data_IF_827752478667
#
_entry.id   IF_827752478667
#
_cell.length_a   1.000
_cell.length_b   1.000
_cell.length_c   1.000
_cell.angle_alpha   90.00
_cell.angle_beta   90.00
_cell.angle_gamma   90.00
#
_symmetry.space_group_name_H-M   'P 1'
#
loop_
_entity.id
_entity.type
_entity.pdbx_description
1 polymer ?
#
# COMPACT_ATOMS: atom_id res chain seq x y z
N UNK A 1 7.61 2.25 -11.15
CA UNK A 1 8.04 1.52 -9.76
C UNK A 1 8.84 0.29 -10.28
N UNK A 2 10.23 0.76 -10.18
CA UNK A 2 11.09 -0.44 -10.81
C UNK A 2 11.12 -0.99 -9.22
N UNK A 3 11.21 -2.11 -9.12
CA UNK A 3 11.59 -3.20 -7.83
C UNK A 3 13.41 -3.40 -8.06
N UNK A 4 14.13 -3.00 -7.33
CA UNK A 4 15.40 -2.88 -7.15
C UNK A 4 14.93 -4.24 -6.27
N UNK A 5 15.44 -5.30 -6.87
CA UNK A 5 15.50 -7.13 -7.35
C UNK A 5 16.44 -7.18 -6.08
N UNK A 6 16.16 -7.21 -4.96
CA UNK A 6 17.04 -8.63 -3.75
C UNK A 6 17.18 -9.32 -4.33
N UNK A 7 18.56 -9.52 -4.93
CA UNK A 7 19.75 -11.21 -5.88
C UNK A 7 19.15 -11.64 -4.62
N UNK A 8 18.46 -12.70 -4.17
CA UNK A 8 19.28 -13.38 -3.22
C UNK A 8 19.68 -14.92 -3.84
N UNK A 9 20.63 -15.00 -2.68
CA UNK A 9 21.53 -16.38 -3.50
C UNK A 9 20.81 -17.58 -2.26
N UNK A 10 20.43 -18.95 -3.72
CA UNK A 10 20.06 -19.63 -2.87
C UNK A 10 20.68 -21.23 -3.18
N UNK A 11 20.60 -22.30 -2.61
CA UNK A 11 20.99 -23.58 -2.53
C UNK A 11 20.18 -23.91 -3.59
N UNK A 12 21.00 -24.65 -4.83
CA UNK A 12 20.15 -25.19 -5.92
C UNK A 12 19.86 -26.66 -5.84
N UNK A 13 19.84 -27.17 -4.46
CA UNK A 13 19.51 -28.38 -4.38
C UNK A 13 18.29 -28.56 -2.81
N UNK A 14 17.98 -27.79 -2.30
CA UNK A 14 16.95 -27.64 -1.40
C UNK A 14 16.13 -26.70 -2.08
N UNK A 15 16.89 -25.18 -2.56
CA UNK A 15 15.78 -24.20 -3.32
C UNK A 15 15.72 -23.31 -2.01
N UNK A 16 16.40 -23.19 -1.07
CA UNK A 16 16.48 -22.65 0.43
C UNK A 16 17.38 -21.00 0.42
N UNK A 17 17.31 -20.36 0.82
CA UNK A 17 18.19 -18.94 0.88
C UNK A 17 19.50 -19.20 1.58
N UNK A 18 20.94 -19.18 0.99
CA UNK A 18 22.09 -19.25 1.63
C UNK A 18 22.61 -18.22 2.36
N UNK A 19 22.27 -18.29 3.66
CA UNK A 19 22.54 -17.03 4.62
C UNK A 19 23.49 -17.91 6.02
N UNK A 20 24.01 -16.62 6.75
CA UNK A 20 25.16 -17.04 7.79
C UNK A 20 24.87 -18.19 8.64
N UNK A 21 23.45 -18.18 8.70
CA UNK A 21 22.51 -19.26 10.02
C UNK A 21 23.22 -20.66 9.73
N UNK A 22 23.36 -21.14 8.62
CA UNK A 22 23.71 -22.36 8.23
C UNK A 22 24.60 -22.28 7.17
N UNK A 23 25.79 -23.13 7.66
CA UNK A 23 27.37 -23.13 7.17
C UNK A 23 27.05 -23.63 5.72
N UNK A 24 27.77 -22.67 4.59
CA UNK A 24 28.10 -22.79 3.23
C UNK A 24 29.00 -23.06 2.76
N UNK A 25 28.88 -23.57 1.61
CA UNK A 25 30.29 -24.43 0.63
C UNK A 25 30.33 -23.71 -0.62
N UNK A 26 31.45 -23.61 -0.84
CA UNK A 26 31.79 -23.52 -2.07
C UNK A 26 32.28 -24.89 -2.80
N UNK A 27 32.04 -25.37 -4.25
CA UNK A 27 32.52 -26.07 -4.63
C UNK A 27 33.73 -25.80 -5.57
N UNK A 28 34.88 -26.84 -5.94
CA UNK A 28 36.02 -26.33 -6.49
C UNK A 28 35.71 -25.45 -7.86
N UNK A 29 34.15 -26.04 -8.83
CA UNK A 29 33.48 -25.66 -9.87
C UNK A 29 33.34 -23.52 -9.75
N UNK A 30 33.36 -23.47 -8.65
CA UNK A 30 32.43 -21.71 -8.11
C UNK A 30 31.06 -21.74 -7.73
N UNK A 31 30.36 -23.28 -7.47
CA UNK A 31 28.90 -23.21 -7.33
C UNK A 31 28.76 -23.24 -6.01
N UNK A 32 27.96 -22.73 -4.94
CA UNK A 32 27.88 -22.74 -3.68
C UNK A 32 26.45 -23.44 -3.39
N UNK A 33 26.75 -24.04 -1.86
CA UNK A 33 25.77 -24.98 -1.47
C UNK A 33 25.19 -24.59 0.21
N UNK A 34 24.65 -24.97 0.76
CA UNK A 34 24.70 -25.49 2.59
C UNK A 34 25.31 -26.75 2.22
N UNK A 35 26.36 -26.61 3.80
CA UNK A 35 26.95 -28.01 4.14
C UNK A 35 26.41 -29.33 3.68
N UNK A 36 25.35 -29.28 4.34
CA UNK A 36 24.57 -30.48 4.48
C UNK A 36 23.76 -30.84 3.14
N UNK A 37 23.37 -29.80 2.61
CA UNK A 37 22.93 -30.52 1.11
C UNK A 37 23.97 -31.13 0.25
N UNK A 38 25.28 -30.43 0.16
CA UNK A 38 25.65 -31.18 -0.91
C UNK A 38 26.58 -32.50 -0.47
N UNK A 39 26.64 -32.37 0.83
CA UNK A 39 27.39 -33.80 2.08
C UNK A 39 26.51 -34.80 1.67
N UNK A 40 25.18 -34.74 1.90
CA UNK A 40 24.12 -35.50 1.47
C UNK A 40 24.11 -36.47 0.16
N UNK A 41 23.65 -35.22 -0.83
CA UNK A 41 24.51 -35.30 -2.08
C UNK A 41 25.53 -36.28 -2.32
N UNK A 42 27.04 -36.06 -1.88
CA UNK A 42 28.08 -36.92 -2.13
C UNK A 42 28.52 -38.06 -1.57
N UNK A 43 27.17 -38.38 -0.43
CA UNK A 43 27.70 -39.61 0.51
C UNK A 43 27.03 -40.36 -0.11
N UNK A 44 25.72 -40.36 -1.46
CA UNK A 44 25.86 -41.36 -2.57
C UNK A 44 26.50 -41.69 -3.75
N UNK A 45 28.10 -41.04 -3.89
CA UNK A 45 28.81 -41.13 -4.62
C UNK A 45 30.18 -40.82 -4.88
N UNK A 46 31.20 -41.39 -4.72
CA UNK A 46 32.52 -41.23 -4.87
C UNK A 46 33.11 -40.51 -5.65
N UNK A 47 33.21 -39.12 -5.46
CA UNK A 47 32.96 -38.12 -6.15
C UNK A 47 32.24 -37.26 -6.62
N UNK A 48 31.33 -36.80 -6.67
CA UNK A 48 29.49 -36.28 -7.47
C UNK A 48 30.00 -35.37 -8.15
N UNK A 49 29.15 -35.53 -9.39
CA UNK A 49 29.28 -34.04 -10.41
C UNK A 49 28.21 -32.61 -9.66
N UNK A 50 29.02 -31.45 -10.01
CA UNK A 50 28.35 -30.67 -9.38
C UNK A 50 27.17 -30.36 -9.82
N UNK A 51 25.99 -30.60 -9.39
CA UNK A 51 24.50 -29.81 -9.32
C UNK A 51 23.97 -29.24 -10.61
N UNK A 52 25.18 -28.06 -10.62
CA UNK A 52 24.41 -27.11 -11.51
C UNK A 52 25.22 -26.81 -12.77
N UNK A 53 26.56 -27.49 -13.04
CA UNK A 53 27.39 -27.63 -13.92
C UNK A 53 27.86 -28.70 -14.39
N UNK A 54 27.87 -29.73 -13.38
CA UNK A 54 28.37 -31.43 -13.74
C UNK A 54 29.84 -31.62 -14.13
N UNK A 55 30.29 -30.72 -13.65
CA UNK A 55 31.77 -30.64 -13.60
C UNK A 55 32.23 -31.48 -11.62
N UNK A 56 32.93 -32.33 -11.85
CA UNK A 56 33.19 -33.17 -10.68
C UNK A 56 33.65 -32.53 -9.66
N UNK A 57 33.31 -32.57 -8.66
CA UNK A 57 33.56 -31.92 -7.06
C UNK A 57 34.86 -32.79 -6.75
N UNK A 58 36.20 -31.97 -6.41
CA UNK A 58 36.92 -32.39 -5.91
C UNK A 58 37.28 -31.99 -4.69
N UNK A 59 36.64 -30.68 -4.00
CA UNK A 59 37.57 -29.78 -3.15
C UNK A 59 36.32 -29.18 -3.30
N UNK A 60 35.68 -28.92 -1.33
CA UNK A 60 34.70 -28.25 -0.93
C UNK A 60 35.28 -27.48 0.05
N UNK A 61 35.18 -26.11 -0.23
CA UNK A 61 35.70 -24.77 1.05
C UNK A 61 34.26 -24.19 1.72
N UNK A 62 34.55 -24.36 2.99
CA UNK A 62 33.71 -23.09 3.87
C UNK A 62 33.48 -22.10 3.49
N UNK A 63 32.70 -20.94 3.30
CA UNK A 63 32.83 -19.70 3.09
C UNK A 63 31.84 -19.35 3.99
N UNK A 64 31.83 -18.04 4.46
CA UNK A 64 31.50 -17.15 5.89
C UNK A 64 31.39 -16.11 4.88
N UNK A 65 30.00 -15.74 5.02
CA UNK A 65 29.54 -14.48 4.63
C UNK A 65 29.78 -13.51 6.14
N UNK A 66 30.67 -12.12 5.96
CA UNK A 66 30.78 -10.97 6.70
C UNK A 66 29.71 -10.09 6.34
N UNK A 67 28.95 -10.96 6.76
CA UNK A 67 27.66 -9.97 7.08
C UNK A 67 27.89 -8.75 8.34
N UNK A 68 27.47 -7.46 7.72
CA UNK A 68 27.47 -6.62 8.43
C UNK A 68 25.73 -6.21 9.09
N UNK A 69 25.53 -6.28 10.42
CA UNK A 69 23.96 -6.77 10.88
C UNK A 69 23.51 -5.31 9.66
N UNK A 70 22.84 -5.48 8.92
CA UNK A 70 22.00 -4.61 8.07
C UNK A 70 21.05 -4.38 8.81
N UNK A 71 20.87 -3.24 9.19
CA UNK A 71 19.91 -2.25 10.11
C UNK A 71 18.63 -2.45 9.65
N UNK A 72 18.28 -3.06 9.11
CA UNK A 72 16.89 -3.48 8.10
C UNK A 72 15.76 -3.87 9.09
N UNK A 73 16.53 -4.06 10.08
CA UNK A 73 15.06 -4.27 11.18
C UNK A 73 14.66 -3.21 12.31
N UNK A 74 15.57 -2.46 12.06
CA UNK A 74 15.58 -0.97 12.62
C UNK A 74 14.85 -0.17 11.51
N UNK A 75 15.85 -0.09 10.54
CA UNK A 75 14.84 0.91 10.00
C UNK A 75 13.21 0.32 9.68
N UNK A 76 12.74 -0.66 9.40
CA UNK A 76 11.56 -1.58 9.48
C UNK A 76 10.95 -0.82 10.58
N UNK A 77 11.44 -0.81 12.15
CA UNK A 77 10.63 -0.27 13.10
C UNK A 77 10.57 0.90 13.16
N UNK A 78 11.16 1.97 12.43
CA UNK A 78 11.23 3.11 12.64
C UNK A 78 9.90 3.73 11.64
N UNK A 79 10.19 2.98 10.21
CA UNK A 79 9.05 3.28 9.50
C UNK A 79 7.63 3.27 9.77
N UNK A 80 7.56 1.96 10.48
CA UNK A 80 6.78 1.38 11.41
C UNK A 80 5.95 2.66 12.49
N UNK A 81 6.93 3.18 12.84
CA UNK A 81 6.84 3.72 14.35
C UNK A 81 6.00 5.23 13.57
N UNK A 82 6.76 5.65 12.22
CA UNK A 82 6.19 6.83 11.49
C UNK A 82 5.32 6.69 10.83
N UNK A 83 4.92 5.79 10.40
CA UNK A 83 3.30 5.21 9.80
C UNK A 83 2.13 6.03 11.05
N UNK A 84 2.75 5.04 12.39
CA UNK A 84 1.82 5.24 13.43
C UNK A 84 1.20 7.03 13.87
N UNK A 85 2.56 7.36 13.78
CA UNK A 85 2.21 8.94 13.73
C UNK A 85 1.74 9.94 12.95
N UNK A 86 1.96 9.36 11.59
CA UNK A 86 1.54 10.13 10.77
C UNK A 86 -0.58 9.52 10.36
N UNK A 87 -0.88 8.89 10.75
CA UNK A 87 -1.98 8.10 10.95
C UNK A 87 -2.62 8.79 12.12
N UNK A 88 -2.14 9.00 13.06
CA UNK A 88 -2.80 9.86 14.26
C UNK A 88 -2.75 11.64 14.21
N UNK A 89 -1.80 12.13 12.99
CA UNK A 89 -1.71 13.14 12.77
C UNK A 89 -2.50 13.31 11.68
N UNK A 90 -3.05 12.75 10.92
CA UNK A 90 -4.06 12.82 9.90
C UNK A 90 -5.49 12.97 10.27
N UNK A 91 -5.85 11.79 11.19
CA UNK A 91 -7.27 11.50 11.81
C UNK A 91 -6.84 13.23 13.12
N UNK A 92 -6.22 13.51 13.63
CA UNK A 92 -6.51 14.72 14.14
C UNK A 92 -6.82 15.65 12.91
N UNK A 93 -6.35 16.17 12.36
CA UNK A 93 -6.64 17.25 10.94
C UNK A 93 -7.91 17.11 10.45
N UNK A 94 -8.18 15.62 10.51
CA UNK A 94 -9.22 15.71 9.86
C UNK A 94 -10.64 16.12 10.72
N UNK A 95 -10.23 15.80 12.22
CA UNK A 95 -11.08 16.06 13.03
C UNK A 95 -11.12 17.43 13.47
N UNK A 96 -10.29 18.32 13.44
CA UNK A 96 -9.86 19.97 13.06
C UNK A 96 -10.76 20.49 11.63
N UNK A 97 -10.40 19.64 10.83
CA UNK A 97 -11.70 20.04 9.18
C UNK A 97 -12.95 19.73 9.70
N UNK A 98 -13.18 18.69 10.46
CA UNK A 98 -15.08 18.49 10.18
C UNK A 98 -15.47 19.43 11.83
N UNK A 99 -14.71 19.96 12.63
CA UNK A 99 -15.34 20.87 13.72
C UNK A 99 -15.34 22.14 13.13
N UNK A 100 -14.21 23.08 12.24
CA UNK A 100 -14.33 23.72 11.53
C UNK A 100 -15.35 24.03 10.44
N UNK A 101 -15.76 22.73 9.73
CA UNK A 101 -16.77 22.91 8.57
C UNK A 101 -18.04 22.72 9.43
N UNK A 102 -18.38 22.12 10.40
CA UNK A 102 -19.58 22.32 11.54
C UNK A 102 -19.63 23.83 11.64
N UNK A 103 -18.90 24.65 12.35
CA UNK A 103 -18.91 25.81 12.55
C UNK A 103 -19.58 26.50 11.44
N UNK A 104 -19.18 26.48 10.06
CA UNK A 104 -19.50 27.18 8.98
C UNK A 104 -21.59 26.35 8.90
N UNK A 105 -21.79 25.85 9.59
CA UNK A 105 -23.52 24.54 9.36
C UNK A 105 -24.06 25.37 10.32
N UNK A 106 -23.93 26.57 11.05
CA UNK A 106 -25.15 26.92 12.39
C UNK A 106 -25.98 27.70 11.52
N UNK A 107 -26.77 26.40 10.59
CA UNK A 107 -28.01 27.19 9.82
C UNK A 107 -28.99 27.00 11.12
N UNK A 108 -29.72 28.01 11.92
CA UNK A 108 -30.86 28.30 13.12
C UNK A 108 -32.19 26.96 12.60
N UNK A 109 -32.20 26.23 13.81
CA UNK A 109 -33.01 25.38 13.63
C UNK A 109 -34.58 25.83 13.34
N UNK A 110 -35.29 25.22 12.09
CA UNK A 110 -36.19 25.59 11.83
C UNK A 110 -37.44 25.40 12.54
N UNK A 111 -37.51 25.62 13.90
CA UNK A 111 -38.68 25.07 14.20
C UNK A 111 -39.83 26.35 15.01
N UNK A 112 -39.19 27.49 14.77
CA UNK A 112 -40.35 28.54 15.57
C UNK A 112 -41.04 29.52 14.59
N UNK A 113 -40.73 28.86 12.83
CA UNK A 113 -41.59 29.96 11.93
C UNK A 113 -41.99 29.17 10.24
N UNK A 114 -42.99 28.56 11.42
CA UNK A 114 -44.09 27.67 10.67
C UNK A 114 -45.12 28.93 10.45
N UNK A 115 -45.24 29.66 10.84
CA UNK A 115 -46.34 30.75 10.99
C UNK A 115 -46.15 32.01 9.79
N UNK A 116 -44.77 32.15 9.14
CA UNK A 116 -44.27 33.15 8.05
C UNK A 116 -43.92 32.83 6.47
N UNK A 117 -44.09 31.51 6.59
CA UNK A 117 -43.87 31.40 4.85
C UNK A 117 -44.77 31.54 4.16
N UNK A 118 -46.19 31.32 4.51
CA UNK A 118 -47.13 31.83 3.52
C UNK A 118 -46.50 33.31 2.99
N UNK A 119 -45.87 34.13 3.54
CA UNK A 119 -45.91 35.92 3.52
C UNK A 119 -44.66 36.25 2.79
N UNK A 120 -43.77 35.55 2.27
CA UNK A 120 -42.30 35.22 1.43
C UNK A 120 -42.44 34.91 0.01
N UNK A 121 -43.15 33.86 -0.47
CA UNK A 121 -43.64 33.39 -1.22
C UNK A 121 -44.83 34.10 -2.11
N UNK A 122 -45.79 34.91 -1.23
CA UNK A 122 -46.36 35.75 -1.91
C UNK A 122 -46.08 37.19 -2.03
N UNK A 123 -44.89 37.67 -1.88
CA UNK A 123 -44.33 38.97 -2.17
C UNK A 123 -43.12 38.35 -3.49
N UNK A 124 -42.54 37.38 -3.64
CA UNK A 124 -42.09 37.22 -4.87
C UNK A 124 -42.84 36.48 -6.35
N UNK A 125 -43.49 35.93 -5.55
CA UNK A 125 -45.24 35.96 -6.94
C UNK A 125 -45.44 37.48 -7.18
N UNK A 126 -45.44 38.00 -6.61
CA UNK A 126 -46.18 39.78 -6.60
C UNK A 126 -45.16 40.51 -7.72
N UNK A 127 -43.62 40.06 -7.76
CA UNK A 127 -42.70 40.76 -8.77
C UNK A 127 -43.24 40.58 -10.11
N UNK A 128 -43.63 39.52 -10.32
CA UNK A 128 -44.15 39.00 -12.00
C UNK A 128 -45.68 39.76 -12.02
N UNK A 129 -46.11 40.61 -12.30
CA UNK A 129 -47.15 41.41 -12.60
C UNK A 129 -46.71 42.90 -13.18
N UNK A 130 -46.84 42.67 -14.21
CA UNK A 130 -47.72 43.70 -15.12
C UNK A 130 -46.73 44.13 -16.79
N UNK A 131 -47.22 43.94 -17.94
CA UNK A 131 -48.57 44.20 -18.29
C UNK A 131 -48.98 43.68 -19.46
N UNK A 132 -50.02 44.11 -20.49
CA UNK A 132 -51.08 43.27 -21.21
C UNK A 132 -50.31 44.63 -22.57
N UNK A 133 -51.14 43.89 -24.06
CA UNK A 133 -51.93 44.04 -24.42
C UNK A 133 -51.52 43.18 -25.96
N UNK A 134 -53.02 42.92 -26.68
CA UNK A 134 -54.68 43.26 -27.07
C UNK A 134 -54.91 42.38 -28.15
N UNK A 135 -56.11 41.87 -28.18
CA UNK A 135 -56.33 41.30 -28.92
C UNK A 135 -56.71 40.11 -29.45
N UNK A 136 -57.91 39.38 -29.08
CA UNK A 136 -59.43 39.33 -29.69
C UNK A 136 -58.95 37.49 -30.65
N UNK A 137 -59.71 36.95 -30.71
CA UNK A 137 -61.48 36.70 -30.19
C UNK A 137 -61.89 35.52 -29.88
N UNK A 138 -63.07 35.23 -29.22
CA UNK A 138 -64.14 34.44 -29.43
C UNK A 138 -63.57 32.40 -29.23
N UNK A 139 -64.26 31.70 -28.42
CA UNK A 139 -65.38 30.74 -28.28
C UNK A 139 -65.07 29.68 -28.99
N UNK A 140 -65.77 28.56 -28.97
CA UNK A 140 -65.27 27.39 -28.95
C UNK A 140 -65.57 26.32 -30.07
N UNK A 141 -64.83 25.35 -30.43
CA UNK A 141 -65.40 24.14 -31.43
C UNK A 141 -64.83 22.73 -31.04
N UNK A 142 -65.44 22.08 -30.64
CA UNK A 142 -65.74 20.38 -30.41
C UNK A 142 -64.87 19.54 -29.42
#
# INVERSE_FOLDING_TARGET
MSSEGAVCFECSICLDLLNSRVPTVAADCGHVFHYDCLHSFTNTRHAPPCPVCQRRVTVVRRIFFSASPSNIQAELQFAYKTIGVLEEKLGLRNKNLLSQLKQFFCVPRRSERVQSRESFFSRVRRMFRFGRTANGEHHPIN
#
